data_IF_120363303888
#
_entry.id   IF_120363303888
#
_cell.length_a   1.000
_cell.length_b   1.000
_cell.length_c   1.000
_cell.angle_alpha   90.00
_cell.angle_beta   90.00
_cell.angle_gamma   90.00
#
_symmetry.space_group_name_H-M   'P 1'
#
loop_
_entity.id
_entity.type
_entity.pdbx_description
1 polymer ?
#
# COMPACT_ATOMS: atom_id res chain seq x y z
N UNK A 1 44.12 24.85 43.96
CA UNK A 1 43.03 24.05 43.95
C UNK A 1 41.60 24.49 43.19
N UNK A 2 41.65 24.71 42.04
CA UNK A 2 40.77 25.17 41.26
C UNK A 2 39.60 24.28 41.34
N UNK A 3 38.85 24.48 41.85
CA UNK A 3 37.06 24.14 41.84
C UNK A 3 36.43 24.35 40.50
N UNK A 4 36.17 22.91 40.02
CA UNK A 4 35.79 22.57 38.83
C UNK A 4 34.52 22.85 38.82
N UNK A 5 33.89 23.95 38.24
CA UNK A 5 32.41 24.32 38.39
C UNK A 5 31.30 23.34 37.31
N UNK A 6 30.86 22.25 37.70
CA UNK A 6 30.42 21.30 37.01
C UNK A 6 29.08 22.11 36.65
N UNK A 7 29.06 22.38 35.49
CA UNK A 7 27.72 23.26 34.84
C UNK A 7 26.61 21.49 34.80
N UNK A 8 25.79 21.83 35.82
CA UNK A 8 24.98 21.04 35.69
C UNK A 8 23.22 21.23 34.86
N UNK A 9 23.32 22.35 34.04
CA UNK A 9 22.38 22.92 33.42
C UNK A 9 21.88 21.86 32.16
N UNK A 10 21.13 21.52 32.56
CA UNK A 10 20.50 19.91 31.53
C UNK A 10 20.55 20.96 29.76
N UNK A 11 21.74 20.41 29.13
CA UNK A 11 21.73 20.84 27.69
C UNK A 11 20.71 19.96 26.82
N UNK A 12 19.39 19.54 26.90
CA UNK A 12 18.35 18.81 25.90
C UNK A 12 17.73 18.30 27.03
N UNK A 13 16.52 18.01 26.45
CA UNK A 13 15.39 17.44 26.79
C UNK A 13 15.09 16.04 25.53
N UNK A 14 14.96 14.86 26.35
CA UNK A 14 14.90 13.11 25.24
C UNK A 14 12.93 13.31 25.41
N UNK A 15 12.48 13.17 24.43
CA UNK A 15 11.10 13.17 24.10
C UNK A 15 10.85 11.62 23.54
N UNK A 16 9.91 10.21 23.68
CA UNK A 16 9.61 9.42 23.04
C UNK A 16 8.53 9.52 22.52
N UNK A 17 7.83 9.19 21.29
CA UNK A 17 6.36 9.56 20.42
C UNK A 17 6.19 8.55 20.05
N UNK A 18 4.81 9.03 19.18
CA UNK A 18 4.69 8.13 17.88
C UNK A 18 4.91 9.25 17.01
N UNK A 19 5.24 8.50 15.90
CA UNK A 19 5.90 9.86 15.06
C UNK A 19 5.17 8.79 13.09
N UNK A 20 4.66 9.87 12.83
CA UNK A 20 4.07 9.43 11.26
C UNK A 20 4.92 8.92 10.28
N UNK A 21 5.65 8.17 9.86
CA UNK A 21 6.41 7.77 9.07
C UNK A 21 5.91 7.05 7.40
N UNK A 22 6.31 7.14 6.59
CA UNK A 22 5.64 6.29 5.50
C UNK A 22 6.42 4.90 5.55
N UNK A 23 5.68 3.56 4.83
CA UNK A 23 6.90 2.56 4.44
C UNK A 23 6.30 2.46 3.31
N UNK A 24 7.90 1.90 2.49
CA UNK A 24 7.78 1.99 1.62
C UNK A 24 7.93 0.36 1.49
N UNK A 25 7.23 -0.41 0.81
CA UNK A 25 7.93 -1.80 0.56
C UNK A 25 7.59 -2.43 -0.70
N UNK A 26 8.65 -2.68 -0.98
CA UNK A 26 8.82 -3.11 -2.26
C UNK A 26 9.11 -5.32 -2.85
N UNK A 27 8.18 -4.78 -3.50
CA UNK A 27 7.61 -6.24 -4.19
C UNK A 27 8.57 -6.64 -5.40
N UNK A 28 8.89 -5.83 -6.16
CA UNK A 28 9.91 -6.12 -7.11
C UNK A 28 11.30 -4.93 -7.17
N UNK A 29 12.34 -5.63 -7.10
CA UNK A 29 13.71 -5.03 -6.92
C UNK A 29 14.47 -4.46 -8.49
N UNK A 30 13.67 -3.26 -9.00
CA UNK A 30 13.74 -2.63 -9.83
C UNK A 30 14.63 -1.16 -9.52
N UNK A 31 15.63 -0.44 -9.21
CA UNK A 31 15.79 0.71 -8.83
C UNK A 31 15.43 1.83 -10.07
N UNK A 32 15.56 1.53 -10.99
CA UNK A 32 15.37 2.58 -11.78
C UNK A 32 13.93 2.83 -11.79
N UNK A 33 12.85 2.32 -11.73
CA UNK A 33 11.72 2.03 -11.80
C UNK A 33 11.48 2.84 -10.72
N UNK A 34 11.54 2.36 -9.45
CA UNK A 34 11.21 2.57 -7.94
C UNK A 34 11.39 4.08 -7.81
N UNK A 35 12.56 4.82 -8.01
CA UNK A 35 13.43 5.76 -8.39
C UNK A 35 11.80 6.79 -8.84
N UNK A 36 11.37 6.26 -10.58
CA UNK A 36 10.62 7.10 -11.23
C UNK A 36 9.07 7.51 -10.87
N UNK A 37 8.91 6.30 -10.58
CA UNK A 37 7.41 6.12 -9.49
C UNK A 37 7.54 7.08 -8.02
N UNK A 38 8.60 6.95 -7.70
CA UNK A 38 8.61 7.90 -6.19
C UNK A 38 8.66 9.18 -6.85
N UNK A 39 9.40 9.85 -7.66
CA UNK A 39 9.68 11.16 -8.63
C UNK A 39 8.52 11.41 -8.86
N UNK A 40 7.60 10.68 -9.71
CA UNK A 40 6.14 11.30 -10.34
C UNK A 40 5.27 11.43 -8.60
N UNK A 41 5.87 10.72 -8.29
CA UNK A 41 4.57 10.53 -6.50
C UNK A 41 4.74 11.78 -5.77
N UNK A 42 6.23 12.74 -5.78
CA UNK A 42 6.84 13.90 -5.11
C UNK A 42 6.08 14.45 -5.62
N UNK A 43 5.97 14.91 -7.34
CA UNK A 43 5.33 15.50 -8.00
C UNK A 43 3.84 15.73 -7.88
N UNK A 44 3.62 15.01 -7.84
CA UNK A 44 2.22 14.92 -7.83
C UNK A 44 1.63 15.34 -6.45
N UNK A 45 2.18 15.11 -5.45
CA UNK A 45 1.79 15.55 -4.11
C UNK A 45 2.94 16.23 -3.30
N UNK A 46 3.92 17.27 -3.43
CA UNK A 46 4.98 17.58 -2.67
C UNK A 46 4.52 18.04 -1.65
N UNK A 47 3.40 18.47 -1.18
CA UNK A 47 3.39 18.59 0.60
C UNK A 47 3.00 17.40 0.90
N UNK A 48 2.72 15.68 0.43
CA UNK A 48 2.28 14.64 1.02
C UNK A 48 3.68 13.75 1.40
N UNK A 49 4.53 14.05 0.11
CA UNK A 49 6.07 13.96 0.12
C UNK A 49 7.13 13.73 0.09
N UNK A 50 7.02 15.21 -0.10
CA UNK A 50 8.16 16.26 -0.45
C UNK A 50 8.81 15.84 1.43
N UNK A 51 10.28 15.33 0.82
CA UNK A 51 11.36 15.33 2.11
C UNK A 51 10.33 14.12 3.22
N UNK A 52 9.41 13.48 2.84
CA UNK A 52 8.90 12.41 3.59
C UNK A 52 9.86 11.45 4.08
N UNK A 53 9.90 11.20 5.75
CA UNK A 53 10.90 9.92 6.00
C UNK A 53 10.43 9.05 5.47
N UNK A 54 10.69 7.93 5.12
CA UNK A 54 10.87 6.83 5.09
C UNK A 54 10.82 5.22 5.12
N UNK A 55 10.65 4.66 5.89
CA UNK A 55 11.04 3.26 6.02
C UNK A 55 11.12 2.17 4.67
N UNK A 56 12.08 1.80 4.47
CA UNK A 56 12.27 0.58 3.19
C UNK A 56 12.09 -0.77 3.56
N UNK A 57 10.86 -1.60 3.27
CA UNK A 57 11.13 -2.79 3.33
C UNK A 57 10.76 -3.85 2.70
N UNK A 58 12.24 -4.34 2.61
CA UNK A 58 12.31 -6.06 1.57
C UNK A 58 11.70 -6.89 1.84
N UNK A 59 10.46 -7.38 2.92
CA UNK A 59 10.16 -8.35 3.42
C UNK A 59 9.02 -8.53 2.05
N UNK A 60 8.72 -7.99 0.97
CA UNK A 60 8.10 -8.60 -0.15
C UNK A 60 9.12 -8.97 -1.19
N UNK A 61 10.05 -9.36 -1.32
CA UNK A 61 11.23 -10.09 -1.95
C UNK A 61 11.30 -11.22 -1.39
N UNK A 62 12.16 -12.11 -2.15
CA UNK A 62 12.72 -13.13 -1.37
C UNK A 62 13.90 -13.61 -1.34
N UNK A 63 14.69 -12.41 -1.52
CA UNK A 63 15.98 -12.31 -1.20
C UNK A 63 16.12 -10.79 -0.89
N UNK A 64 16.98 -10.74 0.20
CA UNK A 64 17.36 -9.12 0.43
C UNK A 64 18.39 -8.85 -0.55
N UNK A 65 18.57 -7.77 -0.96
CA UNK A 65 19.46 -6.99 -1.95
C UNK A 65 20.71 -6.77 -1.29
N UNK A 66 21.87 -6.68 -1.86
CA UNK A 66 23.36 -6.27 -1.65
C UNK A 66 23.20 -5.42 -1.61
N UNK A 67 24.50 -4.72 -0.71
CA UNK A 67 24.63 -3.41 -0.42
C UNK A 67 24.60 -2.05 -1.20
N UNK A 68 25.59 -2.33 -2.40
CA UNK A 68 25.41 -1.91 -3.69
C UNK A 68 24.41 -1.17 -4.04
N UNK A 69 23.53 -2.40 -4.49
CA UNK A 69 22.28 -2.27 -5.04
C UNK A 69 21.49 -1.54 -4.01
N UNK A 70 21.39 -1.63 -2.71
CA UNK A 70 20.45 -1.02 -1.73
C UNK A 70 21.27 0.43 -1.52
N UNK A 71 22.31 0.94 -1.49
CA UNK A 71 22.82 1.89 -1.74
C UNK A 71 22.30 3.01 -2.98
N UNK A 72 22.37 2.24 -3.88
CA UNK A 72 21.89 2.94 -4.94
C UNK A 72 20.32 3.02 -4.74
N UNK A 73 19.40 2.19 -4.57
CA UNK A 73 17.98 2.52 -4.29
C UNK A 73 17.77 3.82 -3.20
N UNK A 74 18.72 3.76 -2.44
CA UNK A 74 18.67 4.90 -0.99
C UNK A 74 19.02 6.21 -1.80
N UNK A 75 19.99 6.21 -3.09
CA UNK A 75 20.30 7.65 -3.86
C UNK A 75 19.27 8.06 -4.39
N UNK A 76 18.74 7.05 -5.14
CA UNK A 76 17.82 7.10 -6.10
C UNK A 76 17.06 8.04 -5.72
N UNK A 77 15.90 7.10 -4.73
CA UNK A 77 14.72 7.56 -3.82
C UNK A 77 15.46 8.87 -2.96
N UNK A 78 16.65 9.39 -2.33
CA UNK A 78 16.56 10.85 -2.15
C UNK A 78 16.86 11.79 -3.24
N UNK A 79 17.22 11.50 -4.57
CA UNK A 79 17.14 12.29 -5.50
C UNK A 79 15.73 12.36 -5.95
N UNK A 80 14.67 11.46 -5.58
CA UNK A 80 13.69 11.73 -6.32
C UNK A 80 12.67 12.74 -5.48
N UNK A 81 13.52 12.81 -4.42
CA UNK A 81 12.66 14.03 -2.92
C UNK A 81 12.36 13.31 -1.56
N UNK A 82 12.25 11.75 -1.89
CA UNK A 82 11.96 11.55 -0.16
C UNK A 82 13.26 11.12 0.75
N UNK A 83 13.33 10.88 1.74
CA UNK A 83 14.12 10.80 2.50
C UNK A 83 14.14 8.95 3.56
N UNK A 84 14.96 8.34 2.85
CA UNK A 84 15.42 6.70 3.57
C UNK A 84 15.44 6.80 4.91
N UNK A 85 15.35 6.71 6.03
CA UNK A 85 15.60 6.84 7.64
C UNK A 85 16.10 5.89 7.64
N UNK A 86 15.42 4.57 7.53
CA UNK A 86 15.45 3.18 8.05
C UNK A 86 15.13 2.29 7.43
N UNK A 87 15.28 0.94 7.35
CA UNK A 87 15.01 -0.45 6.86
C UNK A 87 14.15 -1.04 7.81
N UNK A 88 13.30 -1.73 7.64
CA UNK A 88 12.22 -2.63 8.32
C UNK A 88 12.88 -3.67 8.49
N UNK A 89 12.84 -3.97 9.94
CA UNK A 89 13.39 -5.63 10.44
C UNK A 89 12.24 -6.96 9.91
N UNK A 90 13.48 -7.91 9.80
CA UNK A 90 12.63 -9.28 8.98
C UNK A 90 13.68 -10.35 8.72
N UNK A 91 14.66 -9.96 8.87
CA UNK A 91 15.85 -11.21 8.21
C UNK A 91 17.00 -10.66 8.82
N UNK A 92 18.05 -11.63 9.34
CA UNK A 92 18.96 -11.45 10.04
C UNK A 92 19.90 -10.45 8.37
N UNK A 93 19.82 -11.08 7.76
CA UNK A 93 20.56 -10.68 6.59
C UNK A 93 19.86 -8.78 5.98
N UNK A 94 18.84 -8.25 6.84
CA UNK A 94 18.15 -7.32 6.78
C UNK A 94 18.88 -6.42 7.68
N UNK A 95 19.13 -7.01 8.89
CA UNK A 95 19.88 -6.62 9.96
C UNK A 95 21.56 -6.41 9.58
N UNK A 96 22.08 -6.95 8.95
CA UNK A 96 23.82 -7.28 8.34
C UNK A 96 23.53 -5.93 7.66
N UNK A 97 22.82 -5.85 6.73
CA UNK A 97 22.55 -5.14 5.48
C UNK A 97 22.19 -3.02 6.30
N UNK A 98 21.07 -3.54 7.35
CA UNK A 98 21.15 -2.17 8.41
C UNK A 98 22.76 -1.26 8.71
N UNK A 99 23.25 -2.38 9.08
CA UNK A 99 24.57 -1.81 10.03
C UNK A 99 25.66 -1.26 8.77
N UNK A 100 25.78 -2.00 7.63
CA UNK A 100 26.32 -1.62 6.32
C UNK A 100 26.20 -0.58 5.50
N UNK A 101 24.64 -0.59 6.14
CA UNK A 101 24.18 0.92 5.15
C UNK A 101 24.15 2.36 6.39
N UNK A 102 24.45 1.66 7.86
CA UNK A 102 24.44 2.35 8.77
C UNK A 102 22.71 3.30 9.40
N UNK A 103 21.78 2.76 8.62
CA UNK A 103 20.89 3.00 9.04
C UNK A 103 19.63 2.16 10.22
N UNK A 104 19.43 2.43 10.82
CA UNK A 104 17.82 1.54 12.22
C UNK A 104 17.24 0.89 11.58
N UNK A 105 17.00 0.13 11.69
CA UNK A 105 16.11 -1.45 12.31
C UNK A 105 15.06 -0.70 12.56
N UNK A 106 13.73 -0.62 12.18
CA UNK A 106 12.27 -0.15 12.83
C UNK A 106 11.83 -1.39 12.72
N UNK A 107 10.42 -1.61 13.69
CA UNK A 107 9.99 -2.92 13.64
C UNK A 107 8.90 -2.59 12.59
N UNK A 108 8.46 -3.71 11.67
CA UNK A 108 7.43 -3.91 10.67
C UNK A 108 6.05 -2.40 11.12
N UNK A 109 5.76 -1.67 10.33
CA UNK A 109 4.01 -0.85 10.66
C UNK A 109 3.34 -1.95 10.77
N UNK A 110 2.76 -2.30 12.16
CA UNK A 110 1.58 -3.30 12.45
C UNK A 110 0.57 -2.23 12.45
N UNK A 111 -0.49 -1.95 11.65
CA UNK A 111 -1.37 -1.24 11.29
C UNK A 111 -1.77 -1.64 12.99
N UNK A 112 -1.84 -0.66 13.89
CA UNK A 112 -2.95 -0.72 15.17
C UNK A 112 -4.01 -0.60 14.95
N UNK A 113 -4.76 -1.84 14.63
CA UNK A 113 -6.20 -2.08 14.60
C UNK A 113 -6.76 -3.10 15.05
N UNK A 114 -5.16 -3.96 15.65
CA UNK A 114 -5.62 -5.13 16.73
C UNK A 114 -6.06 -4.28 18.02
N UNK A 115 -7.20 -4.11 18.29
CA UNK A 115 -7.60 -3.91 19.58
C UNK A 115 -6.94 -4.33 21.21
N UNK A 116 -6.54 -3.21 21.24
CA UNK A 116 -5.85 -3.10 22.65
C UNK A 116 -7.24 -3.22 23.63
N UNK A 117 -7.57 -4.54 23.44
CA UNK A 117 -8.59 -5.00 24.58
C UNK A 117 -8.21 -6.67 24.22
N UNK A 118 -8.42 -7.19 25.19
CA UNK A 118 -7.89 -8.48 25.04
C UNK A 118 -9.78 -8.92 25.53
N UNK A 119 -10.56 -8.59 24.79
CA UNK A 119 -11.56 -9.03 24.38
C UNK A 119 -11.78 -10.56 23.15
N UNK A 120 -12.06 -11.88 23.76
CA UNK A 120 -12.23 -12.73 23.28
C UNK A 120 -13.07 -12.68 21.97
N UNK A 121 -12.41 -13.59 20.96
CA UNK A 121 -13.18 -13.82 19.04
C UNK A 121 -14.62 -13.43 19.78
N UNK A 122 -15.00 -12.69 19.01
CA UNK A 122 -16.83 -12.15 19.05
C UNK A 122 -16.68 -13.93 17.93
N UNK A 123 -17.72 -13.95 19.09
CA UNK A 123 -18.54 -15.51 18.06
C UNK A 123 -19.15 -15.44 16.94
N UNK A 124 -18.56 -16.31 15.68
CA UNK A 124 -19.03 -16.28 14.22
C UNK A 124 -20.80 -15.33 14.79
N UNK A 125 -21.48 -14.58 13.71
CA UNK A 125 -23.06 -14.70 13.61
C UNK A 125 -22.81 -16.27 12.96
N UNK A 126 -24.22 -16.53 13.82
CA UNK A 126 -24.92 -17.50 13.17
C UNK A 126 -25.71 -17.02 12.10
N UNK A 127 -24.84 -18.29 10.60
CA UNK A 127 -26.20 -17.91 9.27
C UNK A 127 -27.45 -17.87 9.71
N UNK A 128 -27.80 -16.96 9.54
CA UNK A 128 -29.72 -17.24 9.87
C UNK A 128 -29.95 -17.22 8.58
N UNK A 129 -30.36 -19.16 8.42
CA UNK A 129 -30.92 -19.90 7.16
C UNK A 129 -32.00 -18.91 6.14
N UNK A 130 -32.07 -18.44 5.37
CA UNK A 130 -33.21 -18.17 4.35
C UNK A 130 -34.38 -18.43 4.14
N UNK A 131 -35.53 -17.68 4.28
CA UNK A 131 -36.79 -18.07 4.62
C UNK A 131 -37.29 -19.02 3.69
N UNK A 132 -37.83 -19.91 3.64
CA UNK A 132 -38.55 -20.14 2.25
C UNK A 132 -39.36 -20.08 1.45
N UNK A 133 -39.24 -20.35 0.06
CA UNK A 133 -40.28 -19.05 -0.52
C UNK A 133 -41.58 -19.35 -0.65
N UNK A 134 -42.29 -17.94 -0.92
CA UNK A 134 -43.65 -18.08 -0.78
C UNK A 134 -44.36 -19.02 -1.80
N UNK A 135 -45.89 -19.86 -1.72
CA UNK A 135 -46.34 -20.41 -2.95
C UNK A 135 -46.39 -19.17 -3.46
N UNK A 136 -46.02 -20.27 -4.93
CA UNK A 136 -46.98 -19.22 -6.09
C UNK A 136 -48.27 -19.57 -6.55
N UNK A 137 -48.76 -18.30 -6.85
CA UNK A 137 -50.34 -18.13 -6.48
C UNK A 137 -50.28 -18.01 -8.42
N UNK A 138 -50.54 -19.41 -8.63
CA UNK A 138 -51.11 -19.83 -10.23
C UNK A 138 -52.37 -18.63 -10.81
N UNK A 139 -51.99 -18.23 -11.45
CA UNK A 139 -53.00 -16.78 -11.96
C UNK A 139 -53.19 -17.40 -13.31
N UNK A 140 -54.03 -18.26 -13.90
CA UNK A 140 -54.74 -18.38 -15.21
C UNK A 140 -55.34 -16.57 -15.67
N UNK A 141 -54.71 -16.51 -16.75
CA UNK A 141 -55.21 -16.00 -17.75
C UNK A 141 -55.36 -15.86 -18.88
N UNK A 142 -57.00 -16.42 -19.03
CA UNK A 142 -57.43 -16.65 -20.72
C UNK A 142 -56.97 -15.62 -21.71
N UNK A 143 -56.89 -16.23 -22.67
CA UNK A 143 -57.63 -15.80 -24.26
C UNK A 143 -57.71 -14.49 -24.18
N UNK A 144 -56.64 -13.58 -25.18
CA UNK A 144 -57.19 -13.04 -26.47
C UNK A 144 -56.46 -12.58 -27.22
N UNK A 145 -56.22 -13.18 -28.64
CA UNK A 145 -55.27 -12.81 -29.67
C UNK A 145 -56.19 -11.49 -30.37
N UNK A 146 -55.67 -10.56 -31.16
CA UNK A 146 -55.82 -9.49 -31.56
C UNK A 146 -54.49 -9.53 -32.71
N UNK A 147 -54.59 -10.06 -34.10
CA UNK A 147 -54.25 -10.10 -34.97
C UNK A 147 -52.69 -9.62 -35.37
N UNK A 148 -52.24 -10.74 -36.51
CA UNK A 148 -50.78 -10.61 -37.37
C UNK A 148 -51.49 -9.49 -38.70
N UNK A 149 -51.06 -9.22 -39.38
CA UNK A 149 -50.02 -9.51 -39.96
C UNK A 149 -49.28 -8.29 -40.73
N UNK A 150 -47.41 -7.48 -41.36
CA UNK A 150 -47.00 -8.50 -42.35
C UNK A 150 -45.68 -7.62 -42.48
N UNK A 151 -44.48 -8.76 -42.26
CA UNK A 151 -43.53 -8.59 -43.50
C UNK A 151 -43.30 -7.28 -44.63
N UNK A 152 -41.99 -7.22 -44.48
CA UNK A 152 -41.10 -7.61 -45.38
C UNK A 152 -40.02 -7.22 -45.63
N UNK A 153 -38.50 -7.18 -45.32
CA UNK A 153 -37.62 -7.40 -46.62
C UNK A 153 -36.96 -6.69 -46.83
N UNK A 154 -35.92 -6.26 -47.88
CA UNK A 154 -34.88 -6.97 -47.84
C UNK A 154 -33.54 -6.65 -47.85
N UNK A 155 -31.86 -6.89 -47.58
CA UNK A 155 -31.32 -6.60 -48.91
C UNK A 155 -30.34 -5.75 -49.30
N UNK A 156 -29.13 -5.45 -49.18
CA UNK A 156 -27.75 -5.71 -49.92
C UNK A 156 -27.35 -3.80 -50.47
N UNK A 157 -26.07 -4.23 -50.43
CA UNK A 157 -25.29 -3.62 -51.66
C UNK A 157 -24.32 -2.40 -51.39
N UNK A 158 -22.93 -3.13 -51.12
CA UNK A 158 -22.02 -2.65 -52.07
C UNK A 158 -21.03 -0.89 -51.60
N UNK A 159 -19.91 -1.01 -51.83
CA UNK A 159 -18.98 0.66 -51.99
C UNK A 159 -18.94 1.38 -51.06
N UNK A 160 -17.91 1.99 -51.17
CA UNK A 160 -16.85 2.98 -52.58
C UNK A 160 -15.43 2.79 -51.58
N UNK A 161 -14.55 3.24 -52.32
CA UNK A 161 -13.44 3.07 -52.39
C UNK A 161 -13.04 4.75 -52.29
N UNK A 162 -11.53 4.25 -51.48
CA UNK A 162 -10.64 5.46 -51.57
C UNK A 162 -10.21 6.28 -53.30
N UNK A 163 -10.36 7.47 -53.34
CA UNK A 163 -8.81 8.09 -53.46
C UNK A 163 -9.09 9.98 -52.85
#
# INVERSE_FOLDING_TARGET
MSSVNLDFEQAGELKIGQVGIANLRIRTLDVARLTQEMRERVQRAPKLFGRAAVIIDFGGLAQTPDTATARALLEGLRAAGVLPVALAYGTRETEQLSEALGLPLLAKFRAQYERIDGGAPAAAPALVSPPPPPPALRRARSRAACRRPRCARASSCTRRTAT
#
